data_IF_076071399219
#
_entry.id   IF_076071399219
#
_cell.length_a   1.000
_cell.length_b   1.000
_cell.length_c   1.000
_cell.angle_alpha   90.00
_cell.angle_beta   90.00
_cell.angle_gamma   90.00
#
_symmetry.space_group_name_H-M   'P 1'
#
loop_
_entity.id
_entity.type
_entity.pdbx_description
1 polymer ?
#
# COMPACT_ATOMS: atom_id res chain seq x y z
N UNK A 1 -38.39 17.42 43.22
CA UNK A 1 -37.69 16.92 41.89
C UNK A 1 -36.45 16.47 42.98
N UNK A 2 -36.52 15.22 42.31
CA UNK A 2 -35.13 14.06 42.68
C UNK A 2 -34.01 13.93 42.37
N UNK A 3 -33.26 14.02 43.23
CA UNK A 3 -31.90 13.91 42.43
C UNK A 3 -31.54 12.88 41.34
N UNK A 4 -32.40 11.58 41.65
CA UNK A 4 -32.46 10.56 40.63
C UNK A 4 -32.82 10.55 39.51
N UNK A 5 -33.25 11.50 39.49
CA UNK A 5 -34.51 11.96 38.12
C UNK A 5 -33.65 13.22 37.42
N UNK A 6 -32.68 13.83 37.88
CA UNK A 6 -31.59 14.57 37.29
C UNK A 6 -30.40 13.73 36.78
N UNK A 7 -29.86 13.30 37.59
CA UNK A 7 -28.71 11.96 37.31
C UNK A 7 -29.38 11.24 35.93
N UNK A 8 -30.49 10.91 36.16
CA UNK A 8 -30.49 9.91 34.80
C UNK A 8 -30.48 10.83 33.27
N UNK A 9 -31.27 12.09 33.85
CA UNK A 9 -31.53 12.85 32.50
C UNK A 9 -30.39 13.41 32.18
N UNK A 10 -28.96 13.54 32.84
CA UNK A 10 -27.94 13.70 32.49
C UNK A 10 -27.04 12.57 31.92
N UNK A 11 -27.34 11.76 32.79
CA UNK A 11 -26.80 10.32 32.36
C UNK A 11 -26.98 10.02 30.46
N UNK A 12 -28.32 10.16 30.20
CA UNK A 12 -28.56 9.60 28.65
C UNK A 12 -28.50 10.69 27.84
N UNK A 13 -28.42 12.09 28.22
CA UNK A 13 -27.90 13.54 27.99
C UNK A 13 -25.99 13.09 27.21
N UNK A 14 -25.57 12.87 27.95
CA UNK A 14 -24.30 12.35 27.80
C UNK A 14 -23.83 11.37 27.21
N UNK A 15 -24.55 10.12 27.16
CA UNK A 15 -24.51 9.07 26.35
C UNK A 15 -24.81 9.46 24.90
N UNK A 16 -25.69 10.35 24.60
CA UNK A 16 -26.26 10.32 23.37
C UNK A 16 -25.16 11.78 22.91
N UNK A 17 -24.72 12.72 23.55
CA UNK A 17 -23.11 13.37 22.62
C UNK A 17 -22.20 12.45 22.56
N UNK A 18 -22.28 11.07 23.01
CA UNK A 18 -20.89 10.44 22.69
C UNK A 18 -20.81 10.73 20.89
N UNK A 19 -19.53 11.11 20.63
CA UNK A 19 -19.28 10.96 19.05
C UNK A 19 -18.78 10.09 18.45
N UNK A 20 -19.56 9.85 17.18
CA UNK A 20 -19.17 8.82 16.20
C UNK A 20 -18.02 8.50 16.33
N UNK A 21 -17.53 7.55 17.09
CA UNK A 21 -16.62 5.74 17.00
C UNK A 21 -15.78 5.96 15.30
N UNK A 22 -15.41 6.73 14.96
CA UNK A 22 -14.96 6.57 13.52
C UNK A 22 -14.16 5.08 13.47
N UNK A 23 -14.96 4.09 13.21
CA UNK A 23 -14.37 2.85 12.84
C UNK A 23 -14.08 2.80 11.29
N UNK A 24 -12.53 2.37 11.33
CA UNK A 24 -12.23 1.96 9.75
C UNK A 24 -12.51 0.72 9.52
N UNK A 25 -13.15 -0.14 8.70
CA UNK A 25 -13.49 -1.40 8.14
C UNK A 25 -12.27 -1.65 7.08
N UNK A 26 -11.66 -2.79 7.44
CA UNK A 26 -10.56 -3.05 6.43
C UNK A 26 -11.04 -4.54 5.95
N UNK A 27 -10.91 -4.83 4.37
CA UNK A 27 -11.48 -6.29 3.70
C UNK A 27 -10.03 -6.48 3.26
N UNK A 28 -9.17 -7.90 3.31
CA UNK A 28 -8.63 -8.57 2.62
C UNK A 28 -9.12 -9.45 1.62
N UNK A 29 -9.00 -8.90 0.57
CA UNK A 29 -9.12 -10.08 -0.94
C UNK A 29 -8.37 -10.70 -1.49
N UNK A 30 -8.18 -11.51 -1.92
CA UNK A 30 -7.35 -12.17 -2.89
C UNK A 30 -6.90 -11.68 -3.91
N UNK A 31 -7.96 -10.88 -4.52
CA UNK A 31 -6.70 -9.60 -5.61
C UNK A 31 -6.63 -8.58 -5.33
N UNK A 32 -7.58 -8.41 -4.26
CA UNK A 32 -7.84 -6.75 -4.16
C UNK A 32 -7.65 -6.51 -2.52
N UNK A 33 -7.19 -5.69 -1.67
CA UNK A 33 -7.94 -5.17 -0.34
C UNK A 33 -8.07 -4.12 -0.47
N UNK A 34 -8.87 -3.40 0.40
CA UNK A 34 -8.90 -1.83 0.74
C UNK A 34 -9.45 -1.92 2.43
N UNK A 35 -9.32 -0.99 2.42
CA UNK A 35 -10.23 -0.09 4.00
C UNK A 35 -11.53 1.20 3.95
N UNK A 36 -12.26 1.33 4.30
CA UNK A 36 -13.19 2.42 4.76
C UNK A 36 -13.06 2.93 5.66
N UNK A 37 -13.23 4.26 5.56
CA UNK A 37 -13.40 5.43 6.79
C UNK A 37 -14.00 6.67 6.46
N UNK A 38 -14.32 7.66 7.99
CA UNK A 38 -14.86 9.06 7.59
C UNK A 38 -14.45 9.45 6.71
N UNK A 39 -13.15 9.71 6.16
CA UNK A 39 -12.30 10.31 5.23
C UNK A 39 -12.17 9.82 3.86
N UNK A 40 -12.87 8.72 3.83
CA UNK A 40 -12.93 7.76 2.16
C UNK A 40 -12.65 6.66 2.68
N UNK A 41 -12.28 5.87 1.22
CA UNK A 41 -12.12 4.51 1.26
C UNK A 41 -10.80 4.34 0.15
N UNK A 42 -9.93 3.38 0.58
CA UNK A 42 -8.87 3.01 -0.85
C UNK A 42 -9.11 1.40 -0.80
N UNK A 43 -8.99 1.42 -2.26
CA UNK A 43 -8.71 -0.01 -2.37
C UNK A 43 -7.86 -0.20 -3.54
N UNK A 44 -6.74 -1.01 -3.30
CA UNK A 44 -5.01 -1.51 -4.11
C UNK A 44 -5.14 -2.75 -4.57
N UNK A 45 -5.36 -3.00 -6.29
CA UNK A 45 -4.42 -4.48 -6.35
C UNK A 45 -3.62 -4.94 -5.57
N UNK A 46 -3.81 -6.56 -4.91
CA UNK A 46 -2.76 -7.21 -4.69
C UNK A 46 -1.79 -7.17 -5.33
N UNK A 47 -0.45 -6.86 -5.94
CA UNK A 47 0.28 -7.37 -6.66
C UNK A 47 0.62 -8.85 -6.34
N UNK A 48 0.07 -9.11 -7.56
CA UNK A 48 0.61 -10.83 -8.14
C UNK A 48 2.44 -10.83 -7.31
N UNK A 49 2.40 -11.86 -6.42
CA UNK A 49 3.62 -12.32 -5.93
C UNK A 49 4.58 -12.63 -7.51
N UNK A 50 4.50 -12.25 -8.22
CA UNK A 50 5.46 -11.92 -9.23
C UNK A 50 7.09 -12.32 -8.78
N UNK A 51 7.28 -13.67 -8.65
CA UNK A 51 8.71 -13.75 -8.03
C UNK A 51 9.73 -12.35 -8.58
N UNK A 52 9.69 -12.04 -9.27
CA UNK A 52 10.46 -10.96 -9.50
C UNK A 52 9.72 -9.55 -8.86
N UNK A 53 8.68 -9.38 -7.98
CA UNK A 53 8.63 -8.46 -7.65
C UNK A 53 9.14 -8.43 -5.94
N UNK A 54 9.84 -9.33 -5.52
CA UNK A 54 10.59 -9.53 -4.36
C UNK A 54 11.65 -9.58 -4.50
N UNK A 55 12.28 -8.99 -5.49
CA UNK A 55 13.78 -9.04 -6.29
C UNK A 55 14.55 -8.41 -5.73
N UNK A 56 14.92 -7.54 -4.48
CA UNK A 56 15.82 -6.41 -4.21
C UNK A 56 17.28 -6.19 -5.59
N UNK A 57 17.18 -5.40 -6.77
CA UNK A 57 17.86 -5.48 -7.49
C UNK A 57 19.04 -6.36 -7.42
N UNK A 58 19.20 -7.55 -7.97
CA UNK A 58 20.21 -8.40 -8.21
C UNK A 58 20.12 -8.84 -9.27
N UNK A 59 21.27 -8.26 -10.08
CA UNK A 59 21.97 -8.81 -11.61
C UNK A 59 21.72 -10.46 -11.66
N UNK A 60 20.83 -10.59 -12.04
CA UNK A 60 20.88 -12.58 -12.17
C UNK A 60 20.99 -12.49 -14.14
N UNK A 61 22.35 -13.01 -14.80
CA UNK A 61 22.50 -12.98 -15.47
C UNK A 61 21.18 -12.66 -17.11
N UNK A 62 21.60 -12.46 -17.56
CA UNK A 62 20.98 -12.06 -18.80
C UNK A 62 20.82 -13.01 -19.58
N UNK A 63 19.72 -13.67 -20.58
CA UNK A 63 19.68 -14.45 -21.77
C UNK A 63 21.21 -14.76 -22.40
N UNK A 64 21.88 -15.83 -22.52
CA UNK A 64 23.54 -15.53 -23.52
C UNK A 64 23.23 -14.44 -24.68
N UNK A 65 21.83 -14.12 -25.35
CA UNK A 65 21.62 -12.87 -26.26
C UNK A 65 21.68 -11.52 -26.24
N UNK A 66 21.99 -11.21 -24.51
CA UNK A 66 21.82 -10.13 -24.27
C UNK A 66 23.50 -9.97 -23.65
N UNK A 67 23.99 -8.83 -23.36
CA UNK A 67 25.07 -8.47 -23.04
C UNK A 67 24.82 -7.10 -21.51
N UNK A 68 24.70 -7.35 -20.57
CA UNK A 68 24.84 -5.65 -20.03
C UNK A 68 26.13 -5.24 -19.13
N UNK A 69 26.27 -4.33 -19.54
CA UNK A 69 27.49 -3.66 -18.30
C UNK A 69 26.55 -2.75 -17.28
N UNK A 70 27.37 -2.30 -16.09
CA UNK A 70 27.16 -2.46 -14.92
C UNK A 70 27.56 -0.94 -14.53
N UNK A 71 26.75 0.43 -14.95
CA UNK A 71 28.01 1.39 -14.58
C UNK A 71 27.29 2.17 -13.18
N UNK A 72 28.60 3.13 -12.62
CA UNK A 72 27.97 3.60 -11.61
C UNK A 72 27.05 4.44 -11.07
N UNK A 73 26.21 5.62 -12.38
CA UNK A 73 25.20 5.75 -12.64
C UNK A 73 24.09 5.12 -13.34
N UNK A 74 23.93 4.23 -14.17
CA UNK A 74 23.59 4.00 -15.43
C UNK A 74 24.29 2.47 -15.55
N UNK A 75 22.67 1.77 -15.78
CA UNK A 75 23.21 0.02 -16.73
C UNK A 75 22.50 0.31 -18.19
N UNK A 76 23.50 -0.40 -18.65
CA UNK A 76 23.28 -0.51 -19.79
C UNK A 76 23.02 -1.99 -20.37
N UNK A 77 22.43 -2.39 -21.22
CA UNK A 77 21.87 -3.86 -22.01
C UNK A 77 21.83 -3.94 -23.42
N UNK A 78 22.55 -4.61 -24.10
CA UNK A 78 21.89 -5.02 -25.85
C UNK A 78 22.08 -6.02 -26.06
N UNK A 79 21.05 -6.40 -27.11
CA UNK A 79 20.43 -7.72 -27.59
C UNK A 79 19.24 -7.73 -29.23
N UNK A 80 19.01 -9.04 -29.36
CA UNK A 80 18.12 -8.80 -30.29
C UNK A 80 17.45 -7.51 -30.99
N UNK A 81 16.63 -6.85 -29.64
CA UNK A 81 15.55 -6.10 -29.99
C UNK A 81 16.06 -4.56 -29.83
N UNK A 82 17.55 -4.26 -29.70
CA UNK A 82 18.35 -3.48 -29.18
C UNK A 82 18.75 -3.08 -28.06
N UNK A 83 18.80 -1.74 -27.84
CA UNK A 83 20.10 -1.38 -26.55
C UNK A 83 19.11 -0.61 -25.89
N UNK A 84 19.58 -0.90 -24.46
CA UNK A 84 18.54 0.45 -23.36
C UNK A 84 19.70 0.36 -22.38
N UNK A 85 19.31 1.89 -22.25
CA UNK A 85 20.34 2.62 -21.15
C UNK A 85 19.36 2.89 -20.11
N UNK A 86 19.77 2.73 -18.81
CA UNK A 86 18.57 3.11 -17.54
C UNK A 86 19.36 3.99 -16.80
N UNK A 87 19.14 4.84 -16.28
CA UNK A 87 19.28 5.55 -14.54
C UNK A 87 19.13 4.94 -13.55
N UNK A 88 20.40 4.46 -12.67
CA UNK A 88 19.92 3.82 -11.44
C UNK A 88 18.75 4.67 -10.63
N UNK A 89 18.20 4.06 -10.02
CA UNK A 89 17.60 4.75 -8.87
C UNK A 89 18.22 5.75 -7.96
N UNK A 90 18.16 6.70 -7.56
CA UNK A 90 18.62 7.03 -6.47
C UNK A 90 18.46 6.45 -4.94
N UNK A 91 19.27 5.99 -4.45
CA UNK A 91 18.87 4.67 -2.95
C UNK A 91 17.71 4.14 -2.80
#
# INVERSE_FOLDING_TARGET
MNHATWTAFVGVVIISLAAPAHAVTCANGVYRAGCAGPNGAVVTRKPYAAPYAARPYYYHRPPATVTCANGVYRAGCAGPNGAAVVRKPPY
#
